data_IF_549264740175
#
_entry.id   IF_549264740175
#
_cell.length_a   1.000
_cell.length_b   1.000
_cell.length_c   1.000
_cell.angle_alpha   90.00
_cell.angle_beta   90.00
_cell.angle_gamma   90.00
#
_symmetry.space_group_name_H-M   'P 1'
#
loop_
_entity.id
_entity.type
_entity.pdbx_description
1 polymer ?
#
# COMPACT_ATOMS: atom_id res chain seq x y z
N UNK A 1 4.58 3.99 -11.78
CA UNK A 1 5.97 4.30 -12.00
C UNK A 1 6.60 3.05 -11.02
N UNK A 2 7.53 2.26 -11.37
CA UNK A 2 8.36 1.28 -11.18
C UNK A 2 9.02 1.43 -9.89
N UNK A 3 9.49 2.67 -9.72
CA UNK A 3 10.52 3.65 -8.88
C UNK A 3 10.10 3.84 -7.44
N UNK A 4 9.00 4.53 -7.46
CA UNK A 4 8.04 5.21 -6.44
C UNK A 4 6.86 5.03 -6.98
N UNK A 5 5.86 4.49 -6.35
CA UNK A 5 4.51 3.93 -6.32
C UNK A 5 3.43 5.39 -6.02
N UNK A 6 3.68 6.67 -6.81
CA UNK A 6 2.86 7.98 -6.65
C UNK A 6 1.18 7.40 -6.91
N UNK A 7 0.91 7.99 -6.23
CA UNK A 7 -0.90 7.68 -6.31
C UNK A 7 -1.08 5.80 -5.42
N UNK A 8 -0.47 5.35 -5.05
CA UNK A 8 -1.04 3.93 -4.72
C UNK A 8 -2.08 4.18 -3.44
N UNK A 9 -1.86 4.93 -2.55
CA UNK A 9 -2.78 4.98 -1.18
C UNK A 9 -4.07 5.66 -2.35
N UNK A 10 -4.04 6.92 -2.93
CA UNK A 10 -5.42 7.37 -3.21
C UNK A 10 -6.05 6.13 -4.56
N UNK A 11 -5.20 5.38 -5.19
CA UNK A 11 -6.02 4.02 -5.76
C UNK A 11 -6.48 3.53 -4.93
N UNK A 12 -5.79 2.65 -3.80
CA UNK A 12 -6.22 2.07 -3.22
C UNK A 12 -7.42 1.60 -2.42
N UNK A 13 -7.35 3.14 -1.63
CA UNK A 13 -8.82 3.15 -0.57
C UNK A 13 -9.83 4.71 -1.20
N UNK A 14 -9.03 6.08 -0.94
CA UNK A 14 -9.72 7.34 -0.92
C UNK A 14 -10.97 7.00 -2.57
N UNK A 15 -10.44 6.49 -3.49
CA UNK A 15 -11.40 5.95 -4.66
C UNK A 15 -12.18 5.04 -4.56
N UNK A 16 -12.00 4.18 -3.77
CA UNK A 16 -12.72 3.15 -3.55
C UNK A 16 -14.27 3.53 -2.60
N UNK A 17 -13.73 4.39 -1.75
CA UNK A 17 -14.61 4.66 -0.61
C UNK A 17 -15.99 5.69 -1.78
N UNK A 18 -15.32 6.88 -2.76
CA UNK A 18 -15.54 7.31 -3.41
C UNK A 18 -16.38 6.68 -4.26
N UNK A 19 -16.30 5.50 -5.25
CA UNK A 19 -17.06 4.79 -6.00
C UNK A 19 -18.25 4.25 -5.23
N UNK A 20 -17.79 3.81 -4.25
CA UNK A 20 -19.20 3.12 -2.81
C UNK A 20 -20.21 4.13 -3.09
N UNK A 21 -19.76 4.96 -2.37
CA UNK A 21 -20.71 6.10 -2.27
C UNK A 21 -21.39 6.81 -3.17
N UNK A 22 -20.73 6.69 -4.95
CA UNK A 22 -21.11 7.23 -5.70
C UNK A 22 -21.70 6.81 -7.17
N UNK A 23 -21.64 5.29 -6.38
CA UNK A 23 -22.62 4.94 -7.44
C UNK A 23 -22.78 3.12 -6.82
N UNK A 24 -23.60 2.58 -5.99
CA UNK A 24 -23.52 2.15 -5.27
C UNK A 24 -24.20 0.53 -6.33
N UNK A 25 -23.39 -0.62 -5.89
CA UNK A 25 -23.30 -1.55 -6.58
C UNK A 25 -22.37 -1.61 -8.14
N UNK A 26 -21.84 -0.42 -8.07
CA UNK A 26 -20.31 -0.30 -8.98
C UNK A 26 -18.96 -1.26 -8.15
N UNK A 27 -18.00 -1.54 -9.27
CA UNK A 27 -17.23 -2.47 -8.72
C UNK A 27 -15.92 -1.67 -9.93
N UNK A 28 -15.05 -1.18 -8.85
CA UNK A 28 -13.78 -0.50 -9.50
C UNK A 28 -12.59 -1.41 -10.22
N UNK A 29 -13.23 -2.69 -10.05
CA UNK A 29 -12.34 -3.93 -10.41
C UNK A 29 -11.04 -3.70 -9.82
N UNK A 30 -10.81 -2.90 -8.60
CA UNK A 30 -9.07 -2.80 -8.05
C UNK A 30 -8.81 -3.89 -6.93
N UNK A 31 -8.40 -4.49 -6.93
CA UNK A 31 -7.83 -5.50 -6.13
C UNK A 31 -6.31 -5.21 -5.47
N UNK A 32 -5.58 -3.86 -5.27
CA UNK A 32 -4.38 -3.33 -4.76
C UNK A 32 -4.10 -3.69 -3.58
N UNK A 33 -5.15 -3.95 -2.45
CA UNK A 33 -4.92 -3.81 -1.26
C UNK A 33 -4.64 -5.88 -1.47
N UNK A 34 -5.21 -6.38 -1.84
CA UNK A 34 -5.44 -7.56 -1.47
C UNK A 34 -4.11 -8.21 -2.15
N UNK A 35 -3.61 -7.81 -3.45
CA UNK A 35 -2.69 -7.84 -4.30
C UNK A 35 -1.19 -7.75 -3.50
N UNK A 36 -1.30 -6.67 -2.78
CA UNK A 36 -0.24 -6.27 -2.31
C UNK A 36 0.34 -7.00 -0.78
N UNK A 37 -0.73 -7.48 -0.02
CA UNK A 37 -0.80 -8.51 1.45
C UNK A 37 -0.11 -9.81 0.67
N UNK A 38 -0.81 -10.21 -0.53
CA UNK A 38 -0.21 -11.10 -1.09
C UNK A 38 1.05 -10.99 -1.61
N UNK A 39 1.45 -9.69 -2.38
CA UNK A 39 3.03 -9.94 -2.33
C UNK A 39 3.78 -10.04 -1.79
N UNK A 40 3.54 -9.40 -0.34
CA UNK A 40 4.42 -9.59 0.82
C UNK A 40 4.79 -10.70 1.42
N UNK A 41 3.49 -11.94 1.02
CA UNK A 41 3.75 -13.11 1.33
C UNK A 41 4.59 -13.87 0.91
N UNK A 42 4.43 -13.71 -0.81
CA UNK A 42 5.39 -14.46 -1.66
C UNK A 42 7.00 -13.66 -1.17
N UNK A 43 7.33 -12.27 -0.75
CA UNK A 43 8.19 -11.82 -0.83
C UNK A 43 8.83 -12.30 0.56
N UNK A 44 8.39 -12.46 1.99
CA UNK A 44 8.88 -12.65 2.93
C UNK A 44 9.37 -14.16 2.79
N UNK A 45 9.71 -15.27 2.21
CA UNK A 45 10.92 -16.27 2.24
C UNK A 45 12.33 -15.74 1.58
N UNK A 46 12.14 -14.96 1.07
CA UNK A 46 13.07 -14.40 0.22
C UNK A 46 14.15 -13.41 0.89
N UNK A 47 13.13 -13.07 1.81
CA UNK A 47 13.93 -12.12 2.88
C UNK A 47 15.08 -12.31 3.61
N UNK A 48 15.67 -11.50 4.23
CA UNK A 48 16.81 -12.03 5.00
C UNK A 48 15.43 -11.72 6.78
N UNK A 49 15.97 -12.74 7.89
CA UNK A 49 15.18 -12.51 8.98
C UNK A 49 15.50 -11.46 9.56
N UNK A 50 14.49 -11.08 10.54
CA UNK A 50 14.59 -9.63 10.87
C UNK A 50 13.35 -8.04 10.63
N UNK A 51 13.40 -7.38 11.48
CA UNK A 51 12.04 -6.55 11.29
C UNK A 51 12.68 -5.94 9.42
N UNK A 52 11.15 -5.35 9.16
CA UNK A 52 11.32 -4.53 7.77
C UNK A 52 11.43 -3.35 7.77
N UNK A 53 12.30 -2.17 7.49
CA UNK A 53 12.48 -1.53 7.70
C UNK A 53 12.03 -0.23 6.39
N UNK A 54 10.58 0.92 6.54
CA UNK A 54 10.05 1.45 5.81
C UNK A 54 10.60 3.05 5.77
N UNK A 55 11.36 3.25 5.24
CA UNK A 55 12.05 5.09 5.57
C UNK A 55 11.21 5.73 4.23
N UNK A 56 11.09 6.79 4.43
CA UNK A 56 10.53 8.21 3.87
C UNK A 56 11.91 9.13 3.69
N UNK A 57 12.06 10.41 3.49
CA UNK A 57 12.68 11.45 3.65
C UNK A 57 11.89 12.38 4.11
N UNK A 58 12.38 13.27 4.98
CA UNK A 58 11.78 14.45 6.57
C UNK A 58 11.44 15.55 5.48
N UNK A 59 12.24 15.08 4.01
CA UNK A 59 12.20 16.81 3.33
C UNK A 59 10.97 16.95 2.26
N UNK A 60 10.41 15.66 2.57
CA UNK A 60 8.80 15.94 1.54
C UNK A 60 7.76 16.32 2.74
N UNK A 61 7.53 17.45 2.45
CA UNK A 61 6.66 18.32 3.78
C UNK A 61 5.08 18.18 3.24
N UNK A 62 4.49 17.49 1.65
CA UNK A 62 3.67 17.55 1.87
C UNK A 62 3.13 15.84 2.11
N UNK A 63 4.20 15.36 2.98
CA UNK A 63 3.60 13.62 3.59
C UNK A 63 3.42 12.81 2.60
N UNK A 64 3.18 12.66 1.29
CA UNK A 64 3.30 11.99 0.44
C UNK A 64 3.85 10.67 0.32
N UNK A 65 4.85 10.88 0.46
CA UNK A 65 6.21 9.56 0.51
C UNK A 65 5.84 9.05 2.31
N UNK A 66 5.56 9.46 2.94
CA UNK A 66 5.21 9.09 4.43
C UNK A 66 3.86 8.32 4.37
N UNK A 67 2.65 8.55 3.63
CA UNK A 67 1.80 8.28 4.25
C UNK A 67 1.51 6.71 2.55
N UNK A 68 2.36 7.00 2.02
CA UNK A 68 2.57 5.80 0.80
C UNK A 68 3.65 4.74 1.73
N UNK A 69 4.15 4.87 2.47
CA UNK A 69 5.70 4.08 3.16
C UNK A 69 4.68 3.36 4.67
N UNK A 70 3.54 4.15 4.97
CA UNK A 70 3.11 3.70 5.97
C UNK A 70 1.73 2.67 5.39
N UNK A 71 1.34 2.70 4.44
CA UNK A 71 0.60 2.07 4.05
C UNK A 71 0.88 0.55 2.90
N UNK A 72 2.60 0.57 2.64
CA UNK A 72 3.34 -0.31 2.08
C UNK A 72 3.39 -1.14 3.71
N UNK A 73 3.80 -0.53 4.59
CA UNK A 73 3.98 -1.28 6.05
C UNK A 73 2.56 -1.76 6.90
N UNK A 74 1.45 -1.34 6.69
CA UNK A 74 0.33 -1.53 6.95
C UNK A 74 -0.21 -3.32 6.09
N UNK A 75 0.30 -3.13 4.69
CA UNK A 75 -0.07 -4.48 3.65
C UNK A 75 0.94 -5.49 4.28
N UNK A 76 2.43 -5.06 4.85
CA UNK A 76 3.24 -5.59 5.20
C UNK A 76 3.03 -6.76 6.35
N UNK A 77 2.76 -5.61 7.26
CA UNK A 77 1.65 -6.42 8.55
C UNK A 77 0.92 -7.22 8.36
N UNK A 78 -0.34 -6.92 7.71
CA UNK A 78 -1.39 -7.68 7.47
C UNK A 78 -0.50 -9.15 6.81
N UNK A 79 0.32 -9.25 5.82
CA UNK A 79 1.11 -10.68 5.39
C UNK A 79 1.82 -11.00 6.60
N UNK A 80 1.85 -10.54 7.96
CA UNK A 80 2.80 -11.03 9.08
C UNK A 80 3.88 -10.92 8.87
N UNK A 81 4.23 -10.15 8.53
CA UNK A 81 5.77 -9.61 8.39
C UNK A 81 5.96 -8.28 9.83
N UNK A 82 7.13 -8.27 10.55
CA UNK A 82 7.05 -7.34 11.46
C UNK A 82 8.57 -5.86 11.04
#
# INVERSE_FOLDING_TARGET
>A
NADTPTSLVEAASPQWFWMEERFPGADQWNSLHERLVDAWKRQAPLLPPGPLHFVHSEGDEAGEDLMTVAYLRETADQAGLE
#
